data_IF_625288368618
#
_entry.id   IF_625288368618
#
_cell.length_a   1.000
_cell.length_b   1.000
_cell.length_c   1.000
_cell.angle_alpha   90.00
_cell.angle_beta   90.00
_cell.angle_gamma   90.00
#
_symmetry.space_group_name_H-M   'P 1'
#
loop_
_entity.id
_entity.type
_entity.pdbx_description
1 polymer ?
#
# COMPACT_ATOMS: atom_id res chain seq x y z
N UNK A 1 15.46 1.70 32.80
CA UNK A 1 15.20 2.55 33.21
C UNK A 1 13.96 3.27 32.66
N UNK A 2 12.87 4.26 32.98
CA UNK A 2 11.80 4.61 32.02
C UNK A 2 12.33 5.23 30.92
N UNK A 3 13.87 6.18 31.07
CA UNK A 3 14.65 6.54 29.54
C UNK A 3 15.10 5.41 28.70
N UNK A 4 15.47 4.23 29.04
CA UNK A 4 15.82 2.91 28.46
C UNK A 4 14.09 2.59 27.47
N UNK A 5 13.37 2.53 28.04
CA UNK A 5 12.21 2.23 27.49
C UNK A 5 11.18 2.83 26.67
N UNK A 6 11.51 4.48 26.68
CA UNK A 6 10.68 5.73 26.33
C UNK A 6 12.08 6.05 24.74
N UNK A 7 12.96 5.68 25.11
CA UNK A 7 14.36 5.57 24.02
C UNK A 7 13.71 4.42 22.86
N UNK A 8 13.58 3.15 23.61
CA UNK A 8 13.60 1.60 22.94
C UNK A 8 12.06 2.03 22.11
N UNK A 9 11.03 3.13 22.56
CA UNK A 9 10.01 3.66 21.66
C UNK A 9 10.15 4.35 20.57
N UNK A 10 10.88 5.35 20.99
CA UNK A 10 11.10 6.49 20.13
C UNK A 10 12.39 6.07 19.30
N UNK A 11 11.98 6.91 18.01
CA UNK A 11 13.25 6.84 17.01
C UNK A 11 13.47 5.25 16.50
N UNK A 12 11.82 4.80 16.65
CA UNK A 12 11.74 3.24 15.59
C UNK A 12 11.41 3.68 14.44
N UNK A 13 12.29 2.66 13.30
CA UNK A 13 12.46 2.98 11.97
C UNK A 13 11.20 1.83 11.82
N UNK A 14 10.28 1.05 12.38
CA UNK A 14 9.47 0.22 12.62
C UNK A 14 8.13 0.25 12.94
N UNK A 15 7.32 0.17 12.82
CA UNK A 15 5.82 0.28 13.67
C UNK A 15 4.79 -0.55 13.49
N UNK A 16 3.89 -1.96 14.28
CA UNK A 16 2.92 -2.48 14.14
C UNK A 16 1.93 -1.57 14.29
N UNK A 17 1.16 -1.68 13.37
CA UNK A 17 -0.39 -1.04 13.22
C UNK A 17 -1.65 -2.35 13.71
N UNK A 18 -2.62 -2.09 14.39
CA UNK A 18 -3.41 -2.91 14.18
C UNK A 18 -5.14 -1.88 13.78
N UNK A 19 -6.34 -2.80 13.13
CA UNK A 19 -7.25 -1.82 12.42
C UNK A 19 -7.36 -1.30 11.25
N UNK A 20 -8.74 -1.32 10.73
CA UNK A 20 -9.02 -0.19 9.81
C UNK A 20 -8.77 1.30 9.91
N UNK A 21 -8.80 2.26 10.90
CA UNK A 21 -8.79 3.03 11.21
C UNK A 21 -7.31 3.71 10.75
N UNK A 22 -6.26 3.08 10.70
CA UNK A 22 -5.04 3.05 10.63
C UNK A 22 -4.72 3.02 9.11
N UNK A 23 -5.14 2.21 8.36
CA UNK A 23 -5.67 2.02 7.16
C UNK A 23 -5.83 3.36 6.56
N UNK A 24 -6.85 4.03 6.87
CA UNK A 24 -7.22 5.46 6.34
C UNK A 24 -6.17 6.53 6.48
N UNK A 25 -5.61 6.67 7.52
CA UNK A 25 -4.31 7.38 7.94
C UNK A 25 -3.50 7.65 7.22
N UNK A 26 -3.34 6.08 6.91
CA UNK A 26 -2.29 5.88 5.55
C UNK A 26 -2.65 6.35 4.30
N UNK A 27 -4.08 6.02 3.69
CA UNK A 27 -4.40 6.48 2.93
C UNK A 27 -4.32 8.14 2.53
N UNK A 28 -4.75 9.13 4.22
CA UNK A 28 -4.13 10.56 3.99
C UNK A 28 -3.07 10.82 3.73
N UNK A 29 -2.03 9.86 4.02
CA UNK A 29 -0.57 10.56 4.27
C UNK A 29 0.06 9.95 2.54
N UNK A 30 -0.48 8.72 2.32
CA UNK A 30 -0.01 8.61 0.90
C UNK A 30 -0.26 9.94 -0.30
N UNK A 31 -1.56 10.68 0.47
CA UNK A 31 -2.44 11.81 -0.51
C UNK A 31 -0.98 13.00 -0.62
N UNK A 32 -0.68 13.17 0.83
CA UNK A 32 0.36 13.93 0.88
C UNK A 32 1.72 14.21 0.15
N UNK A 33 2.17 12.54 -0.30
CA UNK A 33 3.19 12.42 -0.83
C UNK A 33 2.97 12.41 -2.12
N UNK A 34 1.65 12.02 -2.71
CA UNK A 34 1.64 12.01 -4.22
C UNK A 34 1.89 11.17 -5.07
N UNK A 35 2.27 10.19 -4.53
CA UNK A 35 2.05 8.87 -5.32
C UNK A 35 1.95 7.66 -4.25
N UNK A 36 1.54 6.36 -5.24
CA UNK A 36 1.71 5.41 -4.38
C UNK A 36 2.20 3.83 -5.07
N UNK A 37 3.09 3.02 -5.12
CA UNK A 37 3.20 1.98 -5.39
C UNK A 37 2.76 0.32 -4.49
N UNK A 38 1.87 0.04 -5.26
CA UNK A 38 1.22 -1.14 -4.74
C UNK A 38 1.57 -2.47 -5.40
N UNK A 39 1.90 -3.39 -4.49
CA UNK A 39 1.85 -4.72 -4.59
C UNK A 39 1.02 -5.90 -4.07
N UNK A 40 0.38 -6.18 -4.98
CA UNK A 40 -0.95 -6.88 -4.49
C UNK A 40 -2.28 -6.83 -4.11
N UNK A 41 -2.16 -5.00 -4.47
CA UNK A 41 -3.61 -4.62 -3.84
C UNK A 41 -4.64 -4.57 -4.68
N UNK A 42 -5.85 -5.13 -3.82
CA UNK A 42 -7.23 -5.95 -4.29
C UNK A 42 -8.26 -4.48 -3.91
N UNK A 43 -8.06 -3.81 -3.14
CA UNK A 43 -8.76 -3.25 -2.79
C UNK A 43 -10.00 -3.43 -1.33
N UNK A 44 -9.13 -4.28 -0.34
CA UNK A 44 -9.93 -4.17 0.84
C UNK A 44 -10.60 -3.52 1.58
N UNK A 45 -9.80 -1.95 1.79
CA UNK A 45 -10.28 -0.98 2.41
C UNK A 45 -11.15 0.10 1.48
N UNK A 46 -11.45 -0.38 -0.13
CA UNK A 46 -12.24 0.67 -0.66
C UNK A 46 -13.24 0.03 -0.91
N UNK A 47 -13.84 -1.44 -0.76
CA UNK A 47 -15.14 -2.02 0.08
C UNK A 47 -15.68 -1.63 1.34
N UNK A 48 -14.98 -1.51 2.07
CA UNK A 48 -14.88 -1.54 3.65
C UNK A 48 -15.20 -0.24 4.07
N UNK A 49 -14.98 1.00 3.36
CA UNK A 49 -14.49 2.28 3.63
C UNK A 49 -15.37 3.26 2.20
N UNK A 50 -16.38 2.49 1.59
CA UNK A 50 -16.73 3.52 0.36
C UNK A 50 -17.08 4.64 0.57
N UNK A 51 -17.28 5.27 1.32
CA UNK A 51 -17.93 6.62 1.44
C UNK A 51 -16.51 7.20 1.86
N UNK A 52 -15.50 7.23 2.43
CA UNK A 52 -14.48 7.90 2.72
C UNK A 52 -13.46 7.86 1.34
N UNK A 53 -13.85 6.35 0.48
CA UNK A 53 -13.01 6.71 -0.75
C UNK A 53 -13.42 7.36 -1.91
N UNK A 54 -15.16 7.24 -1.63
CA UNK A 54 -15.43 8.71 -2.71
C UNK A 54 -15.16 9.94 -2.13
N UNK A 55 -14.69 10.63 -0.67
CA UNK A 55 -14.12 11.97 -0.82
C UNK A 55 -12.52 12.25 -1.22
N UNK A 56 -12.39 10.65 -0.73
CA UNK A 56 -10.40 10.84 -1.03
C UNK A 56 -10.32 10.58 -2.41
N UNK A 57 -10.94 9.84 -3.42
CA UNK A 57 -10.73 9.66 -4.63
C UNK A 57 -11.19 11.17 -5.51
N UNK A 58 -11.92 12.16 -5.13
CA UNK A 58 -12.08 13.57 -5.59
C UNK A 58 -11.22 14.34 -5.28
N UNK A 59 -10.52 13.94 -4.03
CA UNK A 59 -9.20 14.82 -3.88
C UNK A 59 -8.16 14.53 -4.59
N UNK A 60 -7.68 13.26 -4.58
CA UNK A 60 -6.64 12.42 -5.22
C UNK A 60 -6.57 12.87 -6.64
N UNK A 61 -7.40 13.08 -7.26
CA UNK A 61 -7.61 13.53 -8.63
C UNK A 61 -7.48 15.02 -8.75
N UNK A 62 -7.55 15.68 -7.63
CA UNK A 62 -7.83 17.33 -7.55
C UNK A 62 -5.90 17.39 -7.62
N UNK A 63 -5.78 16.65 -6.45
CA UNK A 63 -4.33 16.99 -6.22
C UNK A 63 -3.19 16.34 -7.75
N UNK A 64 -3.73 15.59 -8.59
CA UNK A 64 -2.88 14.75 -9.17
C UNK A 64 -2.24 14.00 -8.87
N UNK A 65 -2.80 13.23 -7.75
CA UNK A 65 -1.88 11.97 -6.93
C UNK A 65 -1.62 10.79 -8.14
N UNK A 66 -0.54 9.61 -8.10
CA UNK A 66 -0.33 8.65 -9.17
C UNK A 66 -0.33 7.71 -8.12
N UNK A 67 -1.22 6.36 -8.85
CA UNK A 67 -0.93 5.13 -8.39
C UNK A 67 -0.63 4.02 -9.50
N UNK A 68 0.57 3.40 -9.09
CA UNK A 68 0.53 2.08 -9.55
C UNK A 68 0.35 0.79 -9.00
N UNK A 69 0.38 -0.05 -9.50
CA UNK A 69 -0.56 -1.36 -8.88
C UNK A 69 0.15 -2.70 -9.84
N UNK A 70 0.51 -2.99 -9.27
CA UNK A 70 0.73 -5.03 -9.71
C UNK A 70 -0.09 -5.85 -8.78
N UNK A 71 -0.75 -6.19 -9.61
CA UNK A 71 -1.77 -7.59 -8.84
C UNK A 71 -2.03 -8.62 -9.97
N UNK A 72 -2.67 -9.89 -9.39
CA UNK A 72 -3.07 -10.85 -10.50
C UNK A 72 -4.21 -10.20 -11.35
N UNK A 73 -4.80 -11.16 -11.73
CA UNK A 73 -6.03 -11.05 -12.84
C UNK A 73 -6.94 -10.90 -12.18
N UNK A 74 -6.95 -11.38 -11.12
CA UNK A 74 -8.57 -11.14 -10.81
C UNK A 74 -9.32 -10.08 -10.54
N UNK A 75 -8.28 -8.88 -10.03
CA UNK A 75 -8.59 -7.60 -9.48
C UNK A 75 -9.66 -6.70 -10.64
N UNK A 76 -9.15 -7.06 -11.91
CA UNK A 76 -9.24 -6.64 -13.10
C UNK A 76 -10.84 -6.11 -13.66
N UNK A 77 -11.14 -4.87 -12.88
CA UNK A 77 -12.46 -4.19 -12.61
C UNK A 77 -12.69 -3.66 -11.71
N UNK A 78 -12.49 -4.20 -10.80
CA UNK A 78 -12.18 -4.07 -9.15
C UNK A 78 -12.03 -2.27 -9.53
N UNK A 79 -12.96 -1.54 -8.32
CA UNK A 79 -12.86 0.10 -8.04
C UNK A 79 -11.10 0.22 -7.87
N UNK A 80 -10.76 -0.27 -7.05
CA UNK A 80 -9.21 0.10 -6.41
C UNK A 80 -8.07 -0.04 -8.37
N UNK A 81 -8.29 -0.75 -9.23
CA UNK A 81 -8.51 -0.53 -10.32
C UNK A 81 -8.47 0.42 -11.14
N UNK A 82 -9.42 0.66 -11.10
CA UNK A 82 -10.26 2.09 -11.95
C UNK A 82 -10.43 3.38 -11.76
N UNK A 83 -9.48 3.69 -10.52
CA UNK A 83 -9.07 5.40 -10.16
C UNK A 83 -8.68 5.16 -11.53
N UNK A 84 -9.03 7.01 -11.69
CA UNK A 84 -8.41 7.71 -13.06
C UNK A 84 -7.17 8.04 -12.82
N UNK A 85 -6.64 7.83 -11.87
CA UNK A 85 -4.90 8.06 -11.67
C UNK A 85 -4.72 6.81 -11.35
N UNK A 86 -5.24 5.52 -11.60
CA UNK A 86 -4.13 3.92 -11.26
C UNK A 86 -3.52 3.66 -12.21
N UNK A 87 -2.65 3.10 -12.57
CA UNK A 87 -1.93 2.21 -13.64
C UNK A 87 -1.88 0.84 -13.12
N UNK A 88 -2.85 -0.15 -13.43
CA UNK A 88 -2.70 -1.37 -12.95
C UNK A 88 -2.22 -2.43 -14.00
N UNK A 89 -0.73 -3.31 -14.03
CA UNK A 89 -0.47 -4.37 -14.41
C UNK A 89 -1.16 -5.53 -13.73
N UNK A 90 -1.51 -6.65 -14.84
CA UNK A 90 -2.31 -7.36 -13.85
C UNK A 90 -1.28 -8.75 -13.89
N UNK A 91 -0.11 -8.85 -13.94
CA UNK A 91 1.08 -9.84 -13.84
C UNK A 91 1.59 -10.38 -12.59
N UNK A 92 0.60 -10.13 -11.47
CA UNK A 92 0.97 -11.40 -10.65
C UNK A 92 0.14 -12.59 -10.51
N UNK A 93 0.90 -14.01 -10.28
CA UNK A 93 -0.10 -15.08 -10.06
C UNK A 93 -1.02 -15.09 -8.62
N UNK A 94 -1.72 -15.84 -9.37
CA UNK A 94 -3.10 -15.60 -8.18
C UNK A 94 -2.12 -15.73 -6.30
N UNK A 95 -1.53 -16.59 -6.71
CA UNK A 95 -0.99 -17.21 -4.84
C UNK A 95 -0.84 -15.79 -4.47
N UNK A 96 -0.60 -15.26 -5.29
CA UNK A 96 -0.09 -13.17 -4.73
C UNK A 96 -1.49 -12.95 -3.85
N UNK A 97 -2.89 -13.13 -4.18
CA UNK A 97 -3.95 -12.76 -3.64
C UNK A 97 -3.96 -13.08 -1.91
N UNK A 98 -3.50 -14.18 -1.52
CA UNK A 98 -3.06 -14.47 -0.07
C UNK A 98 -2.08 -13.80 0.66
N UNK A 99 -1.16 -13.04 -0.37
CA UNK A 99 -0.10 -12.75 0.59
C UNK A 99 -0.20 -11.14 0.76
N UNK A 100 0.72 -10.88 1.75
CA UNK A 100 0.55 -9.45 2.39
C UNK A 100 0.23 -8.19 1.07
N UNK A 101 -0.18 -7.09 1.24
CA UNK A 101 0.08 -5.61 0.13
C UNK A 101 1.23 -5.28 0.32
N UNK A 102 1.81 -4.71 -0.31
CA UNK A 102 2.72 -3.68 -0.45
C UNK A 102 2.46 -2.13 -0.62
N UNK A 103 3.10 -1.06 -0.14
CA UNK A 103 2.69 0.17 -0.48
C UNK A 103 3.95 0.96 -0.28
N UNK A 104 4.24 1.62 -1.29
CA UNK A 104 5.75 1.91 -1.37
C UNK A 104 5.71 3.28 -1.83
N UNK A 105 5.98 4.37 -1.06
CA UNK A 105 5.56 6.05 -0.98
C UNK A 105 6.47 6.15 0.14
N UNK A 106 7.50 7.65 -0.74
CA UNK A 106 8.40 8.72 -0.01
C UNK A 106 9.46 7.84 0.74
N UNK A 107 9.36 7.95 1.87
CA UNK A 107 10.50 7.20 1.88
C UNK A 107 10.16 5.48 3.12
N UNK A 108 8.93 5.75 3.31
CA UNK A 108 8.13 4.40 3.59
C UNK A 108 7.69 3.41 2.70
N UNK A 109 7.81 2.00 3.54
CA UNK A 109 7.60 1.03 2.70
C UNK A 109 5.95 0.64 4.02
N UNK A 110 4.69 -0.04 3.61
CA UNK A 110 3.92 -0.38 4.73
C UNK A 110 3.59 -2.05 3.86
N UNK A 111 3.15 -2.84 4.93
CA UNK A 111 3.43 -4.18 4.45
C UNK A 111 2.00 -4.42 5.36
N UNK A 112 0.39 -3.86 4.63
CA UNK A 112 -0.70 -4.74 5.31
C UNK A 112 -1.08 -5.76 4.90
N UNK A 113 -1.53 -6.44 5.54
CA UNK A 113 -2.31 -8.17 5.75
C UNK A 113 -3.58 -8.20 6.21
N UNK A 114 -4.67 -8.78 5.58
CA UNK A 114 -6.17 -8.83 5.96
C UNK A 114 -6.83 -10.78 6.30
N UNK A 115 -5.67 -11.30 7.14
CA UNK A 115 -6.05 -12.62 7.15
C UNK A 115 -6.53 -12.57 8.56
N UNK A 116 -6.84 -11.60 9.37
CA UNK A 116 -7.80 -11.53 10.19
C UNK A 116 -8.98 -10.54 10.22
N UNK A 117 -9.86 -10.82 10.61
CA UNK A 117 -10.74 -9.57 10.86
C UNK A 117 -10.23 -8.17 10.83
N UNK A 118 -10.03 -8.34 11.48
CA UNK A 118 -8.96 -6.42 11.93
C UNK A 118 -7.29 -6.74 10.88
N UNK A 119 -6.70 -5.70 10.25
CA UNK A 119 -5.68 -5.47 9.24
C UNK A 119 -4.82 -5.50 10.27
N UNK A 120 -3.22 -6.42 10.04
CA UNK A 120 -2.28 -6.27 10.73
C UNK A 120 -1.14 -5.31 10.08
N UNK A 121 -0.80 -4.53 10.00
CA UNK A 121 0.22 -3.17 9.28
C UNK A 121 1.37 -2.86 9.92
N UNK A 122 2.84 -3.14 8.93
CA UNK A 122 4.21 -3.37 9.33
C UNK A 122 4.03 -1.85 8.85
N UNK A 123 4.64 -0.66 9.35
CA UNK A 123 4.75 0.67 8.80
C UNK A 123 6.65 0.58 8.90
N UNK A 124 7.87 0.36 7.84
CA UNK A 124 8.94 0.90 7.73
C UNK A 124 8.98 2.09 7.04
N UNK A 125 9.52 3.12 8.19
CA UNK A 125 10.03 4.77 8.06
C UNK A 125 11.49 4.83 7.63
N UNK A 126 12.22 3.65 6.82
CA UNK A 126 14.06 3.88 6.70
C UNK A 126 14.22 3.76 4.80
N UNK A 127 14.76 5.08 4.80
CA UNK A 127 15.13 5.26 3.24
C UNK A 127 15.74 4.13 2.17
N UNK A 128 16.77 3.43 3.05
CA UNK A 128 17.40 1.99 2.57
C UNK A 128 16.58 1.22 2.14
N UNK A 129 15.52 0.65 2.92
CA UNK A 129 14.53 -0.37 2.63
C UNK A 129 13.54 0.28 1.76
N UNK A 130 12.80 1.32 1.90
CA UNK A 130 12.74 1.77 0.28
C UNK A 130 12.70 1.75 -0.25
N UNK A 131 14.32 2.14 -0.98
CA UNK A 131 14.88 2.42 -2.23
C UNK A 131 14.85 0.65 -2.40
N UNK A 132 15.28 -0.15 -1.72
CA UNK A 132 15.40 -1.79 -1.91
C UNK A 132 13.64 -2.22 -2.67
N UNK A 133 12.85 -1.94 -1.58
CA UNK A 133 11.37 -1.77 -2.24
C UNK A 133 11.21 -1.66 -3.77
N UNK A 134 11.52 0.02 -3.66
CA UNK A 134 11.06 0.54 -4.97
C UNK A 134 12.12 -0.03 -6.11
N UNK A 135 13.29 -0.34 -5.86
CA UNK A 135 13.72 -1.54 -7.20
C UNK A 135 12.99 -3.19 -7.49
N UNK A 136 12.32 -3.21 -6.11
CA UNK A 136 11.60 -4.66 -6.22
C UNK A 136 10.86 -4.45 -7.27
N UNK A 137 9.81 -3.15 -7.27
CA UNK A 137 8.66 -2.94 -7.15
C UNK A 137 8.97 -2.81 -9.36
N UNK A 138 9.91 -1.96 -9.38
CA UNK A 138 10.36 -1.44 -11.00
C UNK A 138 10.72 -2.76 -11.01
N UNK A 139 11.59 -3.77 -10.88
CA UNK A 139 11.94 -4.64 -11.88
C UNK A 139 10.32 -5.69 -12.37
N UNK A 140 9.41 -6.03 -11.31
CA UNK A 140 8.14 -6.47 -11.71
C UNK A 140 7.64 -5.65 -12.01
N UNK A 141 7.57 -4.68 -12.29
CA UNK A 141 6.62 -3.39 -13.23
C UNK A 141 7.10 -3.31 -14.75
N UNK A 142 8.30 -3.51 -15.20
CA UNK A 142 9.02 -4.10 -16.25
C UNK A 142 8.67 -4.86 -16.65
N UNK A 143 8.36 -6.20 -15.83
CA UNK A 143 8.19 -7.62 -16.47
C UNK A 143 6.52 -7.27 -16.77
N UNK A 144 6.51 -7.95 -18.52
CA UNK A 144 5.16 -8.11 -19.07
C UNK A 144 4.17 -9.15 -18.65
N UNK A 145 4.85 -10.25 -18.07
CA UNK A 145 4.75 -11.66 -17.64
C UNK A 145 5.40 -12.31 -16.94
N UNK A 146 4.63 -12.61 -15.45
CA UNK A 146 5.64 -13.33 -14.41
C UNK A 146 5.19 -14.97 -14.96
N UNK A 147 6.57 -15.28 -14.85
CA UNK A 147 6.95 -17.14 -15.31
C UNK A 147 7.03 -17.64 -13.82
N UNK A 148 6.03 -18.88 -13.95
CA UNK A 148 6.56 -20.17 -13.03
C UNK A 148 7.88 -20.28 -13.05
#
# INVERSE_FOLDING_TARGET
>A
TFKTYFDSLWGQETKTLRGIDNIKDLFEEMLEFGECDFIGARGYFVDKRPNFIDDWEKRAIKKGFKMRNIVDKEAKGHRITKFPFAETKYTLPKEFSEMSVFWIYGDKVIIDNWTEEEPIILVIENKKLHDTYKRQFELLWKKDVFSK
#
